data_IF_332741997945
#
_entry.id   IF_332741997945
#
_cell.length_a   1.000
_cell.length_b   1.000
_cell.length_c   1.000
_cell.angle_alpha   90.00
_cell.angle_beta   90.00
_cell.angle_gamma   90.00
#
_symmetry.space_group_name_H-M   'P 1'
#
loop_
_entity.id
_entity.type
_entity.pdbx_description
1 polymer ?
#
# COMPACT_ATOMS: atom_id res chain seq x y z
N UNK A 1 -21.95 62.63 11.06
CA UNK A 1 -21.15 61.83 11.17
C UNK A 1 -21.80 60.89 10.99
N UNK A 2 -21.74 59.71 9.90
CA UNK A 2 -22.42 58.42 9.18
C UNK A 2 -20.90 57.55 9.69
N UNK A 3 -20.87 56.50 10.72
CA UNK A 3 -19.94 55.70 10.78
C UNK A 3 -19.95 54.64 9.57
N UNK A 4 -18.69 54.15 8.56
CA UNK A 4 -18.12 53.45 7.97
C UNK A 4 -18.02 52.45 8.32
N UNK A 5 -19.24 51.16 7.92
CA UNK A 5 -18.89 49.82 8.86
C UNK A 5 -17.66 48.97 7.69
N UNK A 6 -16.30 49.02 7.97
CA UNK A 6 -15.62 48.17 7.23
C UNK A 6 -16.12 46.40 7.61
N UNK A 7 -16.48 46.04 6.50
CA UNK A 7 -16.94 44.59 6.27
C UNK A 7 -15.62 44.28 5.50
N UNK A 8 -15.09 43.41 6.68
CA UNK A 8 -14.06 42.52 6.78
C UNK A 8 -14.35 40.72 6.02
N UNK A 9 -14.45 41.11 4.38
CA UNK A 9 -14.30 40.07 3.59
C UNK A 9 -13.39 38.79 3.92
N UNK A 10 -13.67 37.89 4.82
CA UNK A 10 -13.17 37.00 5.18
C UNK A 10 -13.33 36.19 3.99
N UNK A 11 -12.58 35.87 3.19
CA UNK A 11 -12.28 35.10 2.03
C UNK A 11 -12.21 33.12 3.01
N UNK A 12 -12.57 32.20 2.56
CA UNK A 12 -12.10 31.62 3.25
C UNK A 12 -11.04 30.66 2.50
N UNK A 13 -9.81 31.25 3.36
CA UNK A 13 -8.33 30.56 3.41
C UNK A 13 -9.14 29.21 3.36
N UNK A 14 -9.03 28.56 2.07
CA UNK A 14 -9.15 26.40 1.74
C UNK A 14 -7.64 26.54 2.24
N UNK A 15 -7.41 26.01 3.07
CA UNK A 15 -6.20 25.48 3.38
C UNK A 15 -5.66 24.42 2.47
N UNK A 16 -4.82 24.89 1.24
CA UNK A 16 -4.53 24.44 0.43
C UNK A 16 -3.30 23.54 1.21
N UNK A 17 -4.05 22.37 1.78
CA UNK A 17 -2.89 21.24 1.82
C UNK A 17 -2.19 21.04 1.03
N UNK A 18 -0.58 21.29 1.69
CA UNK A 18 0.39 21.68 0.45
C UNK A 18 0.88 20.09 -0.01
N UNK A 19 0.53 19.97 -1.07
CA UNK A 19 0.38 18.25 -1.43
C UNK A 19 2.08 18.74 -2.56
N UNK A 20 2.59 17.49 -2.74
CA UNK A 20 3.63 17.73 -3.19
C UNK A 20 3.24 17.91 -5.21
N UNK A 21 3.93 18.55 -5.46
CA UNK A 21 3.54 18.99 -6.71
C UNK A 21 4.31 17.84 -7.85
N UNK A 22 4.06 16.66 -7.47
CA UNK A 22 4.67 15.05 -8.06
C UNK A 22 4.45 15.31 -9.38
N UNK A 23 5.16 14.60 -10.46
CA UNK A 23 4.72 14.45 -11.95
C UNK A 23 4.94 12.56 -11.48
N UNK A 24 3.54 12.05 -11.86
CA UNK A 24 3.77 10.41 -11.60
C UNK A 24 4.54 9.55 -12.98
N UNK A 25 4.90 10.44 -14.33
CA UNK A 25 6.01 9.75 -14.45
C UNK A 25 6.95 9.86 -14.01
N UNK A 26 7.40 10.65 -13.50
CA UNK A 26 8.78 10.71 -12.50
C UNK A 26 8.96 10.21 -11.25
N UNK A 27 8.01 9.88 -10.79
CA UNK A 27 7.72 8.68 -9.57
C UNK A 27 7.75 7.35 -10.08
N UNK A 28 6.91 7.08 -11.34
CA UNK A 28 8.10 5.74 -12.04
C UNK A 28 9.07 5.59 -12.74
N UNK A 29 9.76 7.26 -13.03
CA UNK A 29 11.34 6.84 -13.36
C UNK A 29 12.31 6.77 -11.99
N UNK A 30 11.70 6.83 -10.92
CA UNK A 30 12.16 6.63 -9.48
C UNK A 30 12.79 5.19 -9.12
N UNK A 31 11.15 4.20 -9.61
CA UNK A 31 11.11 3.46 -9.60
C UNK A 31 12.12 2.50 -10.12
N UNK A 32 12.40 3.40 -12.01
CA UNK A 32 13.37 2.34 -12.45
C UNK A 32 14.66 2.88 -12.25
N UNK A 33 15.05 4.02 -11.80
CA UNK A 33 16.80 4.79 -11.80
C UNK A 33 16.35 4.56 -10.17
N UNK A 34 17.96 3.70 -9.92
CA UNK A 34 18.45 4.11 -8.72
C UNK A 34 19.39 5.00 -8.48
N UNK A 35 19.04 6.16 -7.25
CA UNK A 35 19.13 7.39 -6.97
C UNK A 35 20.09 7.31 -5.32
N UNK A 36 21.45 7.47 -5.45
CA UNK A 36 22.39 7.53 -4.15
C UNK A 36 21.82 8.44 -2.88
N UNK A 37 20.78 9.61 -2.98
CA UNK A 37 20.24 10.26 -2.34
C UNK A 37 18.75 10.22 -2.18
N UNK A 38 17.99 8.95 -2.79
CA UNK A 38 16.51 9.23 -2.65
C UNK A 38 15.86 7.33 -2.48
N UNK A 39 15.15 7.00 -1.46
CA UNK A 39 14.51 5.97 -1.33
C UNK A 39 12.73 6.63 -1.56
N UNK A 40 12.54 5.93 -1.97
CA UNK A 40 10.92 5.87 -2.46
C UNK A 40 9.67 5.63 -1.56
N UNK A 41 9.23 6.23 -0.71
CA UNK A 41 7.98 5.29 0.29
C UNK A 41 6.72 5.30 -0.70
N UNK A 42 6.31 4.19 -0.16
CA UNK A 42 5.00 3.60 -0.51
C UNK A 42 4.19 3.51 0.57
N UNK A 43 2.70 4.16 0.68
CA UNK A 43 2.06 4.11 1.90
C UNK A 43 1.56 2.77 2.26
N UNK A 44 1.49 1.95 3.29
CA UNK A 44 1.28 0.37 3.34
C UNK A 44 -0.83 0.57 3.15
N UNK A 45 -1.48 0.38 2.06
CA UNK A 45 -2.64 0.72 2.26
C UNK A 45 -3.12 2.21 2.64
N UNK A 46 -2.66 3.07 1.81
CA UNK A 46 -2.94 4.42 2.34
C UNK A 46 -2.23 4.69 3.59
N UNK A 47 -2.44 6.08 4.31
CA UNK A 47 -1.93 6.24 5.77
C UNK A 47 -2.89 5.53 6.39
N UNK A 48 -2.87 4.51 6.77
CA UNK A 48 -4.26 4.32 8.02
C UNK A 48 -3.31 4.95 9.35
N UNK A 49 -4.19 4.22 10.22
CA UNK A 49 -4.03 4.96 11.58
C UNK A 49 -4.42 5.54 12.35
N UNK A 50 -4.99 5.90 13.54
CA UNK A 50 -5.22 6.84 14.55
C UNK A 50 -7.02 7.53 13.92
N UNK A 51 -7.49 6.28 13.74
CA UNK A 51 -9.25 6.35 13.27
C UNK A 51 -8.96 6.73 11.92
N UNK A 52 -8.31 5.82 10.82
CA UNK A 52 -8.63 6.25 9.31
C UNK A 52 -8.04 4.84 8.84
N UNK A 53 -9.11 4.27 8.38
CA UNK A 53 -9.24 2.57 8.01
C UNK A 53 -8.18 2.68 6.73
N UNK A 54 -8.03 1.57 6.28
CA UNK A 54 -6.82 0.81 5.45
C UNK A 54 -7.89 0.68 4.16
N UNK A 55 -7.20 1.01 2.84
CA UNK A 55 -7.37 1.21 1.97
C UNK A 55 -8.93 2.14 1.49
N UNK A 56 -8.64 2.95 2.47
CA UNK A 56 -9.88 3.91 2.35
C UNK A 56 -9.32 5.10 1.36
N UNK A 57 -10.92 5.67 0.98
CA UNK A 57 -10.39 7.46 0.55
C UNK A 57 -9.74 8.15 1.19
N UNK A 58 -10.03 8.44 2.52
CA UNK A 58 -9.74 9.61 3.37
C UNK A 58 -7.83 9.34 4.02
N UNK A 59 -7.50 7.41 4.19
CA UNK A 59 -5.80 6.93 3.97
C UNK A 59 -5.27 7.86 2.92
N UNK A 60 -5.66 7.31 1.63
CA UNK A 60 -5.03 8.16 0.32
C UNK A 60 -4.55 9.50 0.42
N UNK A 61 -6.19 10.61 0.51
CA UNK A 61 -6.02 11.57 1.11
C UNK A 61 -4.56 12.14 1.91
N UNK A 62 -4.68 11.24 2.65
CA UNK A 62 -3.61 11.51 4.12
C UNK A 62 -2.07 11.12 3.66
N UNK A 63 -2.37 10.22 3.09
CA UNK A 63 -0.98 9.64 2.28
C UNK A 63 -0.40 11.06 1.37
N UNK A 64 -1.59 11.72 0.21
CA UNK A 64 -0.78 12.50 -0.26
C UNK A 64 -0.78 13.71 -0.01
N UNK A 65 -1.93 14.05 1.45
CA UNK A 65 -1.31 15.77 2.07
C UNK A 65 0.02 15.36 2.75
N UNK A 66 0.55 14.41 3.19
CA UNK A 66 1.52 13.89 3.68
C UNK A 66 2.66 14.09 2.77
N UNK A 67 2.46 14.31 1.47
CA UNK A 67 3.66 14.20 0.74
C UNK A 67 4.28 13.22 0.36
N UNK A 68 3.62 12.26 0.79
CA UNK A 68 3.91 10.59 -0.44
C UNK A 68 3.71 10.53 -1.52
N UNK A 69 4.65 9.55 -2.45
CA UNK A 69 5.17 9.95 -3.53
C UNK A 69 4.32 8.83 -4.25
N UNK A 70 3.87 8.01 -3.01
CA UNK A 70 3.69 6.13 -3.82
C UNK A 70 2.52 5.88 -2.52
N UNK A 71 1.07 4.93 -2.54
CA UNK A 71 0.53 4.35 -2.07
C UNK A 71 0.46 2.80 -2.37
N UNK A 72 0.89 1.48 -1.50
CA UNK A 72 0.83 0.48 -2.36
C UNK A 72 -1.19 0.00 -1.68
N UNK A 73 -1.64 -0.57 -2.32
CA UNK A 73 -2.96 -0.89 -2.35
C UNK A 73 -3.68 -2.60 -2.70
N UNK A 74 -4.16 -2.90 -1.95
CA UNK A 74 -5.17 -4.16 -1.92
C UNK A 74 -6.25 -4.38 -2.95
N UNK A 75 -6.10 -5.21 -3.62
CA UNK A 75 -7.03 -5.78 -5.13
C UNK A 75 -7.87 -7.05 -4.57
N UNK A 76 -9.15 -7.76 -4.09
CA UNK A 76 -9.95 -8.71 -4.50
C UNK A 76 -11.16 -8.42 -5.50
N UNK A 77 -11.20 -10.25 -6.03
CA UNK A 77 -12.05 -9.82 -7.16
C UNK A 77 -13.54 -10.28 -6.32
N UNK A 78 -14.68 -9.37 -6.96
CA UNK A 78 -15.89 -9.94 -6.27
C UNK A 78 -16.82 -11.28 -7.24
N UNK A 79 -17.96 -11.72 -6.52
CA UNK A 79 -18.72 -12.87 -7.43
C UNK A 79 -19.21 -11.98 -8.72
N UNK A 80 -19.36 -10.60 -8.92
CA UNK A 80 -19.81 -9.56 -9.96
C UNK A 80 -19.00 -8.95 -10.43
N UNK A 81 -17.70 -9.61 -10.57
CA UNK A 81 -16.47 -9.19 -11.69
C UNK A 81 -15.94 -8.00 -10.66
N UNK A 82 -16.11 -7.05 -10.13
CA UNK A 82 -15.64 -5.56 -9.31
C UNK A 82 -14.87 -6.02 -8.57
N UNK A 83 -14.19 -4.86 -8.13
CA UNK A 83 -12.44 -5.03 -7.72
C UNK A 83 -12.50 -4.45 -6.19
N UNK A 84 -12.90 -4.64 -5.11
CA UNK A 84 -13.17 -3.80 -3.66
C UNK A 84 -11.68 -4.06 -3.58
N UNK A 85 -11.55 -2.81 -3.04
CA UNK A 85 -10.03 -2.48 -2.47
C UNK A 85 -9.91 -3.11 -0.58
N UNK A 86 -9.57 -4.48 -0.60
CA UNK A 86 -9.79 -4.74 0.76
C UNK A 86 -8.21 -5.78 0.68
N UNK A 87 -7.91 -5.93 1.87
CA UNK A 87 -6.85 -7.10 1.76
C UNK A 87 -6.76 -8.20 2.50
N UNK A 88 -7.50 -8.60 3.20
CA UNK A 88 -7.88 -10.26 3.95
C UNK A 88 -9.24 -10.76 2.87
N UNK A 89 -8.49 -11.87 2.57
CA UNK A 89 -9.45 -12.81 1.89
C UNK A 89 -11.39 -12.62 2.54
N UNK A 90 -11.26 -12.13 3.53
CA UNK A 90 -12.86 -12.03 3.97
C UNK A 90 -13.02 -10.63 4.89
N UNK A 91 -14.27 -10.58 4.70
CA UNK A 91 -14.70 -9.23 4.64
C UNK A 91 -14.51 -8.68 6.47
N UNK A 92 -14.75 -9.55 7.14
CA UNK A 92 -15.10 -9.52 8.72
C UNK A 92 -14.21 -8.42 9.71
N UNK A 93 -12.58 -8.54 9.12
CA UNK A 93 -11.55 -7.35 10.34
C UNK A 93 -12.06 -6.19 9.87
N UNK A 94 -12.23 -6.05 8.61
CA UNK A 94 -12.03 -4.61 8.31
C UNK A 94 -13.81 -3.92 7.71
N UNK A 95 -14.38 -4.31 8.06
CA UNK A 95 -15.76 -4.22 7.72
C UNK A 95 -17.24 -3.89 8.83
N UNK A 96 -18.18 -3.56 8.94
CA UNK A 96 -18.88 -3.66 9.77
C UNK A 96 -20.30 -5.31 9.19
N UNK A 97 -19.65 -5.99 8.03
CA UNK A 97 -20.73 -7.15 7.39
C UNK A 97 -21.48 -7.94 8.54
N UNK A 98 -20.76 -8.01 9.57
CA UNK A 98 -21.89 -8.92 10.75
C UNK A 98 -22.82 -8.16 10.54
N UNK A 99 -22.65 -6.78 11.65
CA UNK A 99 -23.64 -5.86 12.11
C UNK A 99 -24.61 -6.10 11.24
N UNK A 100 -24.19 -5.56 9.59
CA UNK A 100 -25.38 -5.11 8.36
C UNK A 100 -26.11 -6.35 8.14
N UNK A 101 -25.87 -7.46 8.36
CA UNK A 101 -26.09 -8.71 8.27
C UNK A 101 -26.92 -9.39 9.20
N UNK A 102 -26.89 -8.80 10.49
CA UNK A 102 -27.19 -9.61 11.87
C UNK A 102 -26.56 -10.93 12.33
N UNK A 103 -25.54 -10.63 11.72
CA UNK A 103 -24.47 -12.06 12.40
C UNK A 103 -23.77 -11.00 13.39
N UNK A 104 -23.13 -12.48 13.55
CA UNK A 104 -21.85 -11.79 15.20
C UNK A 104 -20.86 -11.37 14.09
N UNK A 105 -20.16 -9.99 14.66
CA UNK A 105 -18.73 -9.67 13.86
C UNK A 105 -17.83 -10.46 14.03
N UNK A 106 -17.05 -10.75 13.36
CA UNK A 106 -15.57 -11.29 13.58
C UNK A 106 -14.78 -10.70 14.32
N UNK A 107 -14.02 -11.50 15.21
CA UNK A 107 -12.89 -11.56 16.07
C UNK A 107 -11.50 -11.69 15.17
N UNK A 108 -10.54 -10.66 15.12
CA UNK A 108 -9.32 -10.87 14.61
C UNK A 108 -8.31 -11.27 15.35
N UNK A 109 -8.69 -11.51 17.18
CA UNK A 109 -7.99 -11.86 17.97
C UNK A 109 -8.08 -13.13 18.17
N UNK A 110 -9.12 -13.95 17.80
CA UNK A 110 -9.70 -15.70 17.83
C UNK A 110 -9.93 -15.86 16.65
N UNK A 111 -10.02 -15.17 15.66
CA UNK A 111 -10.26 -16.13 14.40
C UNK A 111 -11.39 -16.65 13.78
N UNK A 112 -12.52 -15.90 14.74
CA UNK A 112 -14.01 -16.35 15.06
C UNK A 112 -15.26 -15.50 14.39
N UNK A 113 -16.25 -15.89 14.25
CA UNK A 113 -17.62 -15.16 13.77
C UNK A 113 -17.73 -15.31 12.32
N UNK A 114 -18.44 -13.97 12.43
CA UNK A 114 -18.87 -14.23 10.94
C UNK A 114 -17.97 -13.18 9.59
N UNK A 115 -17.26 -13.61 9.05
CA UNK A 115 -15.84 -13.71 8.33
C UNK A 115 -16.21 -14.24 6.67
N UNK A 116 -17.16 -13.44 5.91
CA UNK A 116 -17.80 -14.17 4.68
C UNK A 116 -16.49 -14.00 3.85
N UNK A 117 -16.11 -14.69 2.37
CA UNK A 117 -14.92 -14.30 1.44
C UNK A 117 -15.56 -13.15 0.33
N UNK A 118 -14.72 -12.49 0.08
CA UNK A 118 -14.49 -11.29 -0.87
C UNK A 118 -15.00 -11.68 -1.85
N UNK A 119 -14.77 -12.66 -2.84
CA UNK A 119 -15.05 -13.74 -3.79
C UNK A 119 -16.43 -14.13 -3.86
N UNK A 120 -17.39 -14.57 -2.70
CA UNK A 120 -18.30 -15.56 -2.55
C UNK A 120 -19.82 -14.37 -2.59
N UNK A 121 -18.90 -12.94 -2.90
CA UNK A 121 -20.45 -11.65 -2.69
C UNK A 121 -20.44 -10.88 -3.60
N UNK A 122 -21.49 -10.37 -3.80
CA UNK A 122 -21.64 -9.32 -5.18
C UNK A 122 -21.32 -7.66 -4.38
N UNK A 123 -20.47 -7.07 -5.30
CA UNK A 123 -19.62 -5.31 -4.64
C UNK A 123 -21.44 -4.49 -4.82
N UNK A 124 -22.02 -5.02 -5.99
CA UNK A 124 -23.38 -4.36 -6.36
C UNK A 124 -24.36 -4.59 -5.99
N UNK A 125 -25.15 -3.88 -5.47
CA UNK A 125 -26.71 -3.92 -5.70
C UNK A 125 -26.97 -4.31 -3.61
N UNK A 126 -28.26 -4.49 -3.64
CA UNK A 126 -28.94 -4.79 -2.62
C UNK A 126 -28.09 -5.38 -1.58
N UNK A 127 -27.39 -4.96 -0.17
CA UNK A 127 -26.59 -5.55 0.42
C UNK A 127 -25.09 -6.17 0.12
N UNK A 128 -24.82 -5.24 -1.28
CA UNK A 128 -23.44 -5.28 -1.86
C UNK A 128 -22.49 -5.07 -1.18
N UNK A 129 -21.46 -5.16 -1.02
CA UNK A 129 -19.86 -4.90 -0.17
C UNK A 129 -20.08 -3.46 -0.48
N UNK A 130 -20.01 -3.07 -1.52
CA UNK A 130 -20.04 -1.12 -1.36
C UNK A 130 -20.58 -0.70 -0.19
N UNK A 131 -21.61 -1.03 -0.13
CA UNK A 131 -22.47 -0.55 1.25
C UNK A 131 -22.52 -0.86 2.35
N UNK A 132 -21.40 -1.66 2.77
CA UNK A 132 -20.37 -1.98 3.89
C UNK A 132 -19.60 -0.29 4.63
N UNK A 133 -19.34 -0.26 5.73
CA UNK A 133 -18.84 0.59 6.32
C UNK A 133 -16.96 0.16 6.51
N UNK A 134 -15.83 0.76 6.11
CA UNK A 134 -14.62 0.13 6.56
C UNK A 134 -14.38 0.73 8.54
N UNK A 135 -13.79 -0.35 8.84
CA UNK A 135 -13.15 -0.21 10.10
C UNK A 135 -11.93 0.21 10.68
N UNK A 136 -11.69 1.01 11.55
CA UNK A 136 -10.05 1.49 11.74
C UNK A 136 -9.42 0.41 12.28
N UNK A 137 -8.06 0.79 12.70
CA UNK A 137 -7.59 -0.35 13.38
C UNK A 137 -7.74 -0.73 15.06
N UNK A 138 -8.37 0.03 15.56
CA UNK A 138 -9.29 -0.42 16.42
C UNK A 138 -10.59 -1.38 16.36
N UNK A 139 -10.94 -1.44 15.12
CA UNK A 139 -12.35 -2.07 15.12
C UNK A 139 -13.27 -1.04 15.27
N UNK A 140 -13.08 -0.08 14.80
CA UNK A 140 -14.10 0.83 15.09
C UNK A 140 -15.16 1.12 13.74
N UNK A 141 -16.03 0.90 13.51
CA UNK A 141 -16.66 1.49 12.22
C UNK A 141 -16.63 2.89 11.68
N UNK A 142 -16.20 3.12 10.69
CA UNK A 142 -16.13 4.66 10.47
C UNK A 142 -17.39 4.59 9.40
N UNK A 143 -17.39 6.55 9.00
CA UNK A 143 -17.98 6.69 7.97
C UNK A 143 -17.46 7.29 6.44
N UNK A 144 -17.05 5.90 6.50
CA UNK A 144 -16.18 5.23 5.09
C UNK A 144 -16.60 4.56 4.28
N UNK A 145 -17.35 4.07 2.90
CA UNK A 145 -17.91 2.62 2.42
C UNK A 145 -16.37 2.26 1.63
N UNK A 146 -16.52 0.41 1.56
CA UNK A 146 -15.51 0.27 0.74
C UNK A 146 -15.27 0.19 -1.00
N UNK A 147 -14.49 1.36 -0.84
CA UNK A 147 -14.12 1.53 -2.62
C UNK A 147 -13.96 0.28 -3.75
N UNK A 148 -14.76 1.11 -5.02
CA UNK A 148 -13.86 -0.14 -5.56
C UNK A 148 -12.10 0.82 -6.09
N UNK A 149 -11.51 0.00 -6.81
CA UNK A 149 -10.07 0.14 -8.14
C UNK A 149 -10.77 1.54 -8.69
N UNK A 150 -11.54 1.31 -9.64
CA UNK A 150 -12.23 2.49 -10.84
C UNK A 150 -12.63 3.62 -9.89
N UNK A 151 -13.27 3.16 -8.62
CA UNK A 151 -13.95 4.93 -7.68
C UNK A 151 -12.70 5.17 -7.45
N UNK A 152 -11.93 4.81 -6.83
CA UNK A 152 -10.42 5.05 -6.45
C UNK A 152 -9.53 5.78 -6.91
N UNK A 153 -9.41 5.52 -8.71
CA UNK A 153 -8.65 6.49 -9.13
C UNK A 153 -9.43 7.38 -9.20
N UNK A 154 -11.07 7.66 -9.89
CA UNK A 154 -11.77 8.81 -9.97
C UNK A 154 -11.49 9.66 -8.87
N UNK A 155 -11.53 9.19 -7.73
CA UNK A 155 -11.02 10.04 -6.35
C UNK A 155 -9.38 10.60 -6.58
N UNK A 156 -8.71 10.07 -7.20
CA UNK A 156 -7.10 10.67 -7.29
C UNK A 156 -7.18 11.62 -8.14
N UNK A 157 -8.31 11.49 -9.17
CA UNK A 157 -8.27 12.01 -10.50
C UNK A 157 -9.24 13.65 -10.06
N UNK A 158 -10.02 13.66 -9.62
CA UNK A 158 -11.04 14.29 -9.22
C UNK A 158 -10.49 15.41 -7.92
N UNK A 159 -9.76 14.96 -6.73
CA UNK A 159 -8.60 15.76 -5.51
C UNK A 159 -7.63 16.04 -5.93
N UNK A 160 -7.26 15.69 -7.45
CA UNK A 160 -5.31 16.17 -8.14
C UNK A 160 -4.85 15.35 -7.22
N UNK A 161 -4.68 14.42 -6.81
CA UNK A 161 -3.57 13.94 -5.94
C UNK A 161 -2.76 13.72 -7.15
N UNK A 162 -1.32 13.74 -6.59
CA UNK A 162 -0.30 13.37 -7.65
C UNK A 162 0.37 11.93 -6.89
N UNK A 163 -0.19 10.90 -7.25
CA UNK A 163 0.38 9.36 -6.13
C UNK A 163 0.64 8.72 -7.85
N UNK A 164 1.59 8.16 -7.47
CA UNK A 164 1.66 6.22 -7.96
C UNK A 164 0.19 5.37 -6.95
N UNK A 165 -0.19 4.21 -7.89
CA UNK A 165 -0.45 3.08 -6.37
C UNK A 165 0.33 2.02 -6.87
N UNK A 166 0.90 1.45 -6.35
CA UNK A 166 1.21 0.22 -5.94
C UNK A 166 -0.16 -1.22 -6.60
N UNK A 167 -0.49 -1.49 -7.22
CA UNK A 167 -1.79 -2.42 -6.84
C UNK A 167 -1.42 -4.01 -6.49
N UNK A 168 -1.47 -4.16 -5.14
CA UNK A 168 -0.79 -4.94 -4.90
C UNK A 168 -2.49 -6.46 -5.29
N UNK A 169 -2.32 -7.17 -6.22
CA UNK A 169 -3.75 -8.34 -6.01
C UNK A 169 -3.03 -9.31 -5.45
N UNK A 170 -4.55 -9.42 -4.28
CA UNK A 170 -4.64 -11.01 -3.55
C UNK A 170 -5.29 -12.22 -4.76
N UNK A 171 -6.04 -11.81 -5.36
CA UNK A 171 -6.30 -12.68 -7.26
C UNK A 171 -5.83 -13.01 -8.16
N UNK A 172 -5.35 -13.79 -8.92
CA UNK A 172 -4.65 -13.53 -9.88
C UNK A 172 -6.15 -13.41 -10.95
N UNK A 173 -7.14 -13.65 -10.30
CA UNK A 173 -7.99 -13.68 -11.76
C UNK A 173 -8.62 -12.20 -11.47
N UNK A 174 -8.11 -11.11 -10.63
CA UNK A 174 -8.67 -9.94 -10.66
C UNK A 174 -7.57 -9.02 -11.67
N UNK A 175 -6.45 -9.07 -11.92
CA UNK A 175 -5.80 -8.21 -12.82
C UNK A 175 -6.31 -8.00 -14.08
N UNK A 176 -7.10 -8.75 -15.39
CA UNK A 176 -6.83 -9.18 -15.93
C UNK A 176 -8.32 -7.72 -16.14
N UNK A 177 -9.50 -8.11 -15.73
CA UNK A 177 -10.32 -6.82 -15.26
C UNK A 177 -10.02 -5.89 -14.19
N UNK A 178 -9.34 -5.69 -13.83
CA UNK A 178 -8.11 -4.11 -13.43
C UNK A 178 -8.02 -3.76 -14.32
N UNK A 179 -7.25 -4.12 -15.50
CA UNK A 179 -6.85 -3.62 -16.42
C UNK A 179 -7.52 -2.98 -17.48
N UNK A 180 -9.22 -3.64 -17.81
CA UNK A 180 -9.92 -3.03 -18.59
C UNK A 180 -10.80 -2.06 -17.73
N UNK A 181 -11.37 -2.32 -16.12
CA UNK A 181 -11.47 -0.67 -15.39
C UNK A 181 -10.73 0.30 -15.86
N UNK A 182 -9.82 0.28 -16.05
CA UNK A 182 -8.72 1.40 -15.73
C UNK A 182 -8.26 1.93 -16.95
N UNK A 183 -8.70 1.22 -18.18
CA UNK A 183 -7.99 1.36 -19.78
C UNK A 183 -8.22 2.76 -20.12
N UNK A 184 -9.67 3.68 -19.55
CA UNK A 184 -10.13 4.50 -20.08
C UNK A 184 -9.92 5.82 -18.70
N UNK A 185 -9.52 5.65 -17.34
CA UNK A 185 -9.11 6.34 -16.50
C UNK A 185 -8.03 7.30 -16.97
N UNK A 186 -7.74 8.15 -16.24
CA UNK A 186 -6.53 9.44 -15.98
C UNK A 186 -6.86 9.86 -14.74
N UNK A 187 -5.39 10.08 -14.22
CA UNK A 187 -5.10 11.40 -13.14
C UNK A 187 -5.49 12.55 -13.76
N UNK A 188 -5.25 13.62 -13.09
CA UNK A 188 -5.74 14.72 -13.39
C UNK A 188 -4.58 15.76 -14.60
N UNK A 189 -3.64 15.29 -14.49
CA UNK A 189 -2.52 15.76 -15.73
C UNK A 189 -3.23 15.00 -17.02
N UNK A 190 -3.81 14.37 -17.25
CA UNK A 190 -4.03 13.33 -18.12
C UNK A 190 -3.37 12.02 -18.44
N UNK A 191 -2.60 11.66 -17.57
CA UNK A 191 -1.71 10.40 -17.77
C UNK A 191 -2.55 9.00 -17.55
N UNK A 192 -2.40 8.37 -18.64
CA UNK A 192 -3.56 7.20 -18.17
C UNK A 192 -3.42 5.96 -16.92
N UNK A 193 -4.41 5.87 -16.52
CA UNK A 193 -3.99 5.24 -15.17
C UNK A 193 -3.25 4.09 -15.36
N UNK A 194 -3.29 3.30 -16.80
CA UNK A 194 -2.42 1.84 -16.40
C UNK A 194 -1.19 2.15 -16.62
N UNK A 195 -0.51 3.70 -16.88
CA UNK A 195 1.02 3.99 -16.53
C UNK A 195 1.17 4.60 -15.46
N UNK A 196 0.99 4.71 -14.52
CA UNK A 196 0.96 5.30 -13.82
C UNK A 196 0.26 4.68 -12.23
N UNK A 197 -0.23 3.48 -12.56
CA UNK A 197 -0.64 2.69 -11.17
C UNK A 197 0.27 1.17 -12.11
N UNK A 198 1.07 0.74 -10.63
CA UNK A 198 2.28 -0.56 -11.16
C UNK A 198 1.28 -1.89 -10.52
N UNK A 199 1.37 -2.28 -11.97
CA UNK A 199 1.04 -3.80 -11.60
C UNK A 199 1.82 -4.34 -11.18
N UNK A 200 1.72 -4.62 -9.50
CA UNK A 200 2.81 -5.59 -8.48
C UNK A 200 2.09 -6.80 -8.59
N UNK A 201 2.77 -8.01 -9.16
CA UNK A 201 2.28 -9.15 -9.49
C UNK A 201 3.28 -10.07 -8.82
N UNK A 202 2.83 -11.23 -7.85
CA UNK A 202 3.26 -12.17 -7.45
C UNK A 202 3.78 -13.34 -9.04
N UNK A 203 5.28 -13.11 -8.64
CA UNK A 203 6.04 -13.71 -9.87
C UNK A 203 5.54 -15.14 -9.93
N UNK A 204 4.97 -15.73 -8.96
CA UNK A 204 4.76 -17.36 -9.53
C UNK A 204 3.42 -17.53 -10.50
N UNK A 205 3.14 -15.99 -10.54
CA UNK A 205 1.80 -16.60 -11.43
C UNK A 205 2.13 -16.73 -12.88
N UNK A 206 3.24 -15.67 -13.15
CA UNK A 206 3.26 -15.19 -14.33
C UNK A 206 4.99 -15.24 -14.24
N UNK A 207 5.53 -16.68 -14.32
CA UNK A 207 7.16 -16.67 -13.69
C UNK A 207 8.23 -16.44 -15.34
N UNK A 208 7.74 -16.15 -16.05
CA UNK A 208 8.40 -15.77 -17.58
C UNK A 208 7.42 -14.33 -18.16
N UNK A 209 8.38 -13.43 -18.93
CA UNK A 209 7.78 -12.71 -19.99
C UNK A 209 6.76 -13.23 -21.05
N UNK A 210 7.23 -14.14 -21.39
CA UNK A 210 6.40 -14.74 -22.47
C UNK A 210 4.96 -15.32 -21.84
N UNK A 211 5.01 -15.81 -20.89
CA UNK A 211 3.67 -15.88 -20.45
C UNK A 211 2.91 -14.42 -19.97
N UNK A 212 3.59 -13.85 -19.27
CA UNK A 212 2.68 -12.32 -18.79
C UNK A 212 2.51 -11.89 -20.38
N UNK A 213 3.30 -11.28 -21.29
CA UNK A 213 2.98 -10.89 -22.62
C UNK A 213 1.72 -12.07 -23.47
N UNK A 214 1.80 -13.18 -23.52
CA UNK A 214 0.64 -14.16 -23.71
C UNK A 214 -0.74 -13.33 -23.76
N UNK A 215 -0.75 -13.08 -22.21
CA UNK A 215 -2.40 -12.52 -21.92
C UNK A 215 -2.81 -11.35 -22.77
N UNK A 216 -4.06 -11.33 -23.11
CA UNK A 216 -5.23 -10.72 -23.82
C UNK A 216 -4.86 -9.10 -23.52
N UNK A 217 -4.94 -9.16 -22.23
CA UNK A 217 -5.22 -7.78 -21.84
C UNK A 217 -3.89 -7.34 -21.85
N UNK A 218 -2.58 -8.20 -21.83
CA UNK A 218 -1.29 -7.35 -21.87
C UNK A 218 -1.16 -7.03 -23.90
N UNK A 219 -1.18 -7.74 -24.29
CA UNK A 219 -1.34 -7.85 -25.95
C UNK A 219 -2.31 -6.38 -26.18
N UNK A 220 -3.41 -6.51 -25.63
CA UNK A 220 -3.95 -4.97 -25.84
C UNK A 220 -3.68 -3.63 -25.55
N UNK A 221 -3.07 -3.75 -24.45
CA UNK A 221 -2.32 -3.04 -23.55
C UNK A 221 -1.15 -2.70 -24.97
N UNK A 222 -0.01 -3.18 -25.32
CA UNK A 222 0.62 -2.99 -26.19
C UNK A 222 0.29 -2.40 -27.09
N UNK A 223 -0.59 -3.22 -28.25
CA UNK A 223 -1.23 -2.71 -29.16
C UNK A 223 -1.63 -0.76 -29.44
N UNK A 224 -2.27 -1.16 -28.06
CA UNK A 224 -2.44 0.23 -27.77
C UNK A 224 -1.17 1.72 -27.42
N UNK A 225 -0.31 1.05 -27.20
CA UNK A 225 1.11 1.70 -26.94
C UNK A 225 0.94 2.49 -25.58
N UNK A 226 -0.05 1.37 -24.61
CA UNK A 226 0.52 1.92 -22.84
C UNK A 226 1.32 1.29 -22.74
N UNK A 227 1.94 2.12 -21.86
CA UNK A 227 3.51 2.00 -21.02
C UNK A 227 3.07 1.43 -20.01
N UNK A 228 2.76 0.12 -19.68
CA UNK A 228 2.76 -0.41 -18.51
C UNK A 228 3.15 -0.43 -17.41
N UNK A 229 3.64 -0.37 -16.43
CA UNK A 229 4.52 -0.27 -14.70
C UNK A 229 4.34 -1.71 -14.15
N UNK A 230 5.31 -2.35 -14.08
CA UNK A 230 5.08 -3.88 -13.92
C UNK A 230 6.16 -3.84 -13.06
N UNK A 231 5.83 -4.69 -11.77
CA UNK A 231 6.52 -5.43 -10.87
C UNK A 231 6.60 -6.81 -10.30
N UNK A 232 7.24 -7.54 -10.19
CA UNK A 232 7.40 -9.12 -10.06
C UNK A 232 7.77 -8.82 -8.79
N UNK A 233 7.20 -10.18 -7.99
CA UNK A 233 7.16 -9.71 -6.66
C UNK A 233 7.75 -11.40 -5.89
N UNK A 234 8.79 -10.86 -5.94
CA UNK A 234 9.56 -12.25 -5.45
C UNK A 234 9.94 -12.98 -4.28
N UNK A 235 9.09 -14.04 -3.82
CA UNK A 235 8.82 -14.31 -2.45
C UNK A 235 9.74 -15.88 -2.20
N UNK A 236 10.66 -16.08 -0.67
CA UNK A 236 11.40 -17.54 -0.67
C UNK A 236 10.39 -18.21 -0.51
N UNK A 237 8.85 -18.09 -0.19
CA UNK A 237 8.15 -19.71 -0.60
C UNK A 237 8.12 -20.12 -1.70
N UNK A 238 8.26 -19.25 -2.30
CA UNK A 238 8.21 -20.20 -3.93
C UNK A 238 9.37 -20.33 -4.68
N UNK A 239 10.57 -20.57 -3.74
CA UNK A 239 11.97 -20.84 -3.93
C UNK A 239 12.03 -22.39 -5.10
N UNK A 240 11.25 -23.27 -4.27
CA UNK A 240 11.23 -24.35 -4.74
C UNK A 240 10.19 -24.84 -5.96
N UNK A 241 9.49 -23.69 -6.48
CA UNK A 241 8.09 -23.47 -7.37
C UNK A 241 9.03 -23.54 -8.56
N UNK A 242 9.63 -22.70 -8.55
CA UNK A 242 10.55 -22.17 -10.33
C UNK A 242 12.31 -21.36 -9.76
N UNK A 243 12.80 -21.37 -11.09
CA UNK A 243 14.10 -20.52 -10.92
C UNK A 243 13.36 -19.20 -11.17
N UNK A 244 13.28 -18.54 -9.96
CA UNK A 244 13.07 -16.91 -9.93
C UNK A 244 14.08 -16.11 -9.99
N UNK A 245 15.54 -16.46 -9.96
CA UNK A 245 16.74 -15.47 -10.75
C UNK A 245 16.46 -15.89 -11.99
N UNK A 246 16.21 -16.39 -12.99
CA UNK A 246 16.41 -16.91 -13.96
C UNK A 246 15.10 -16.19 -14.49
N UNK A 247 13.80 -15.66 -14.25
CA UNK A 247 12.71 -15.35 -14.09
C UNK A 247 12.84 -13.67 -14.02
N UNK A 248 13.85 -13.51 -13.17
CA UNK A 248 14.00 -11.62 -13.12
C UNK A 248 14.94 -11.49 -14.08
N UNK A 249 16.14 -12.32 -14.16
CA UNK A 249 16.83 -11.84 -15.64
C UNK A 249 16.14 -11.75 -16.54
N UNK A 250 15.16 -12.29 -16.95
CA UNK A 250 13.95 -12.65 -18.03
C UNK A 250 13.23 -11.26 -18.02
N UNK A 251 12.55 -10.59 -16.87
CA UNK A 251 11.89 -9.98 -16.90
C UNK A 251 12.53 -8.28 -16.83
N UNK A 252 13.91 -8.55 -16.79
CA UNK A 252 14.71 -7.00 -16.54
C UNK A 252 14.77 -6.84 -18.58
N UNK A 253 15.13 -7.52 -19.22
CA UNK A 253 15.08 -7.82 -20.87
C UNK A 253 13.87 -6.76 -21.28
N UNK A 254 12.65 -6.40 -20.40
CA UNK A 254 11.29 -5.60 -21.00
C UNK A 254 11.78 -4.33 -20.66
N UNK A 255 10.64 -3.96 -21.18
CA UNK A 255 10.54 -2.07 -21.59
C UNK A 255 9.88 -2.27 -20.10
N UNK A 256 8.69 -2.53 -19.65
CA UNK A 256 7.52 -2.38 -18.62
C UNK A 256 7.56 -2.86 -17.71
N UNK A 257 8.97 -3.60 -17.00
CA UNK A 257 9.13 -3.55 -15.97
C UNK A 257 10.14 -2.65 -15.46
N UNK A 258 9.84 -1.93 -14.32
CA UNK A 258 10.36 -1.06 -13.72
C UNK A 258 11.43 -1.15 -12.29
N UNK A 259 10.83 -2.18 -11.85
CA UNK A 259 11.55 -2.63 -10.24
C UNK A 259 11.43 -4.48 -10.43
N UNK A 260 11.64 -4.39 -9.16
CA UNK A 260 11.83 -5.78 -8.23
C UNK A 260 11.24 -5.73 -7.32
N UNK A 261 10.10 -6.54 -6.83
CA UNK A 261 9.93 -6.63 -5.16
C UNK A 261 10.61 -7.69 -4.73
N UNK A 262 11.77 -7.77 -3.99
CA UNK A 262 12.78 -9.14 -3.06
C UNK A 262 12.23 -8.90 -1.37
N UNK A 263 11.19 -10.18 -1.19
CA UNK A 263 11.00 -10.18 -0.04
C UNK A 263 11.36 -11.29 1.01
N UNK A 264 13.09 -10.51 1.12
CA UNK A 264 14.25 -11.33 1.85
C UNK A 264 13.95 -10.62 3.34
N UNK A 265 14.26 -11.87 3.73
CA UNK A 265 13.70 -11.87 5.48
C UNK A 265 14.98 -11.85 6.67
N UNK A 266 15.64 -12.18 5.93
CA UNK A 266 17.35 -12.49 6.79
C UNK A 266 18.47 -12.50 5.74
N UNK A 267 19.98 -11.81 6.02
CA UNK A 267 21.22 -11.63 5.38
C UNK A 267 21.51 -12.86 5.16
N UNK A 268 21.58 -13.42 3.80
CA UNK A 268 22.03 -14.46 3.46
C UNK A 268 20.86 -15.90 3.37
N UNK A 269 19.90 -15.69 3.68
CA UNK A 269 18.60 -16.23 3.15
C UNK A 269 18.50 -16.36 2.31
N UNK A 270 17.07 -17.41 2.14
CA UNK A 270 16.89 -17.55 0.35
C UNK A 270 16.36 -16.50 -0.64
N UNK A 271 16.77 -16.78 -1.98
CA UNK A 271 16.85 -15.29 -2.95
C UNK A 271 17.33 -14.22 -2.54
N UNK A 272 18.43 -13.99 -1.59
CA UNK A 272 19.36 -12.86 -1.07
C UNK A 272 20.13 -12.81 -2.63
N UNK A 273 20.19 -13.81 -3.80
CA UNK A 273 21.07 -13.81 -5.00
C UNK A 273 20.46 -12.49 -5.73
N UNK A 274 19.13 -12.96 -5.88
CA UNK A 274 17.81 -11.53 -6.76
C UNK A 274 18.25 -10.50 -6.10
N UNK A 275 18.44 -10.02 -4.61
CA UNK A 275 18.37 -8.75 -4.47
C UNK A 275 19.73 -8.01 -5.13
N UNK A 276 21.13 -9.59 -4.47
CA UNK A 276 22.49 -8.78 -4.88
C UNK A 276 22.56 -8.62 -6.80
N UNK A 277 21.36 -9.51 -8.05
CA UNK A 277 21.63 -9.36 -8.93
C UNK A 277 21.37 -7.85 -9.59
N UNK A 278 20.14 -7.74 -8.53
CA UNK A 278 19.70 -6.02 -9.22
C UNK A 278 20.41 -4.78 -8.98
N UNK A 279 21.73 -4.76 -7.86
CA UNK A 279 22.81 -3.88 -7.18
C UNK A 279 24.23 -4.13 -8.40
N UNK A 280 24.04 -5.43 -8.58
CA UNK A 280 25.81 -5.49 -9.24
C UNK A 280 25.66 -5.14 -10.95
N UNK A 281 24.62 -5.20 -11.24
CA UNK A 281 24.42 -3.78 -12.61
C UNK A 281 24.48 -4.94 -14.06
N UNK A 282 24.39 -6.04 -13.19
CA UNK A 282 24.27 -7.24 -14.66
C UNK A 282 23.36 -7.67 -15.71
N UNK A 283 22.02 -6.87 -15.21
CA UNK A 283 20.76 -6.40 -15.54
C UNK A 283 20.37 -5.19 -15.46
N UNK A 284 18.79 -4.61 -16.19
CA UNK A 284 18.71 -3.91 -16.56
C UNK A 284 17.64 -3.26 -15.27
N UNK A 285 17.36 -3.90 -15.04
CA UNK A 285 16.36 -3.55 -13.30
C UNK A 285 17.25 -3.26 -12.61
N UNK A 286 17.77 -1.95 -11.56
CA UNK A 286 18.37 -1.35 -11.02
C UNK A 286 17.95 -1.23 -9.85
N UNK A 287 16.71 -1.60 -9.76
CA UNK A 287 15.88 -1.05 -8.04
C UNK A 287 15.50 -1.95 -7.60
N UNK A 288 15.22 -2.56 -6.68
CA UNK A 288 14.81 -3.15 -5.37
C UNK A 288 13.66 -2.82 -4.43
N UNK A 289 12.65 -3.18 -4.20
CA UNK A 289 12.24 -2.78 -3.18
C UNK A 289 11.46 -3.95 -2.21
N UNK A 290 10.42 -3.38 -0.91
CA UNK A 290 10.41 -4.45 0.04
C UNK A 290 9.18 -3.89 0.82
N UNK A 291 8.29 -4.48 1.43
CA UNK A 291 7.69 -4.42 2.68
C UNK A 291 8.34 -4.79 4.16
N UNK A 292 7.96 -3.15 4.55
CA UNK A 292 8.60 -2.72 6.05
C UNK A 292 7.40 -2.91 7.07
N UNK A 293 8.22 -4.16 7.81
CA UNK A 293 6.60 -5.10 8.31
C UNK A 293 6.71 -4.69 9.98
N UNK A 294 5.96 -3.92 10.65
CA UNK A 294 6.09 -3.11 11.76
C UNK A 294 4.98 -3.89 12.65
N UNK A 295 4.31 -4.57 12.18
CA UNK A 295 3.37 -5.69 12.64
C UNK A 295 2.32 -4.69 12.80
N UNK A 296 0.84 -5.72 12.97
CA UNK A 296 -0.21 -5.02 13.01
C UNK A 296 -1.30 -4.24 13.78
N UNK A 297 -0.01 -4.58 15.14
CA UNK A 297 -1.04 -4.03 16.53
C UNK A 297 -0.09 -2.55 16.67
N UNK A 298 -1.11 -1.56 17.00
CA UNK A 298 -0.42 -0.35 17.33
C UNK A 298 -1.13 -0.54 18.50
N UNK A 299 0.02 0.54 19.10
CA UNK A 299 -0.36 0.72 20.54
C UNK A 299 -0.84 2.40 21.36
N UNK A 300 -2.32 2.25 22.09
CA UNK A 300 -2.95 1.01 22.84
C UNK A 300 -3.81 0.12 21.81
N UNK A 301 -3.80 -1.14 20.93
CA UNK A 301 -4.77 -1.53 20.74
C UNK A 301 -5.76 -2.24 21.81
N UNK A 302 -5.01 -2.34 23.21
CA UNK A 302 -5.85 -2.05 24.78
C UNK A 302 -5.91 -0.76 25.05
N UNK A 303 -6.60 0.18 24.06
CA UNK A 303 -7.31 1.68 24.75
C UNK A 303 -9.19 1.03 24.76
N UNK A 304 -9.74 1.83 25.94
CA UNK A 304 -10.66 1.18 26.18
C UNK A 304 -12.07 1.27 25.20
N UNK A 305 -11.63 2.09 24.33
CA UNK A 305 -11.98 2.34 22.77
C UNK A 305 -11.81 1.11 21.14
N UNK A 306 -11.26 0.28 22.08
CA UNK A 306 -11.11 -0.89 20.89
C UNK A 306 -12.63 -1.59 21.08
N UNK A 307 -13.31 -1.80 19.79
CA UNK A 307 -14.20 -2.33 19.71
C UNK A 307 -14.40 -4.33 19.81
N UNK A 308 -13.16 -5.02 19.36
CA UNK A 308 -13.18 -6.13 19.42
C UNK A 308 -13.07 -6.56 21.09
N UNK A 309 -14.06 -7.62 21.24
CA UNK A 309 -13.40 -8.20 22.70
C UNK A 309 -12.40 -9.12 22.51
N UNK A 310 -11.26 -8.99 23.28
CA UNK A 310 -9.96 -10.08 23.03
C UNK A 310 -10.64 -11.30 23.68
N UNK A 311 -11.66 -11.43 24.55
CA UNK A 311 -12.06 -12.51 24.61
C UNK A 311 -10.62 -14.11 25.54
N UNK A 312 -10.37 -13.12 26.58
CA UNK A 312 -8.77 -13.33 27.54
C UNK A 312 -7.54 -14.17 26.31
N UNK A 313 -7.60 -13.45 24.85
CA UNK A 313 -6.65 -13.30 24.32
C UNK A 313 -5.41 -12.03 25.11
N UNK A 314 -4.61 -12.91 25.57
CA UNK A 314 -3.67 -11.97 26.21
C UNK A 314 -2.50 -11.18 25.52
N UNK A 315 -3.17 -9.82 25.12
CA UNK A 315 -1.96 -9.04 24.27
C UNK A 315 -0.90 -8.88 25.05
N UNK A 316 -0.02 -9.64 24.64
CA UNK A 316 1.48 -9.64 25.60
C UNK A 316 1.77 -8.07 26.09
N UNK A 317 2.48 -7.57 27.26
CA UNK A 317 2.88 -6.52 27.68
C UNK A 317 3.61 -5.42 26.77
N UNK A 318 4.17 -6.38 25.97
CA UNK A 318 5.44 -5.76 24.83
C UNK A 318 4.52 -6.20 23.71
N UNK A 319 4.04 -5.04 22.43
CA UNK A 319 4.04 -5.95 21.45
C UNK A 319 5.05 -6.71 20.67
N UNK A 320 6.16 -6.59 21.16
CA UNK A 320 7.15 -7.48 20.38
C UNK A 320 7.87 -8.35 21.35
N UNK A 321 8.24 -9.27 21.06
CA UNK A 321 9.07 -11.04 21.75
C UNK A 321 10.15 -11.19 20.74
N UNK A 322 11.43 -10.71 21.36
CA UNK A 322 12.60 -10.58 20.94
C UNK A 322 12.77 -10.07 19.45
N UNK A 323 12.22 -8.64 19.48
CA UNK A 323 12.32 -8.22 18.45
C UNK A 323 11.23 -8.44 16.88
N UNK A 324 10.63 -9.83 17.61
CA UNK A 324 9.28 -10.42 16.11
C UNK A 324 8.18 -9.10 17.10
N UNK A 325 7.22 -8.63 15.68
CA UNK A 325 5.79 -8.10 16.14
C UNK A 325 4.67 -9.18 15.88
N UNK A 326 3.53 -8.55 16.29
CA UNK A 326 2.36 -9.73 16.09
C UNK A 326 1.64 -9.01 15.09
N UNK A 327 1.42 -10.28 14.28
CA UNK A 327 0.55 -9.64 12.72
C UNK A 327 -1.20 -10.62 12.89
N UNK A 328 -1.97 -10.32 12.21
CA UNK A 328 -3.43 -10.87 12.04
C UNK A 328 -3.36 -12.07 11.13
N UNK A 329 -4.04 -13.14 11.46
CA UNK A 329 -4.18 -14.29 10.19
C UNK A 329 -5.77 -14.17 9.77
N UNK A 330 -5.71 -14.69 8.69
CA UNK A 330 -6.93 -15.16 8.41
C UNK A 330 -7.77 -16.15 9.30
N UNK A 331 -8.75 -16.01 9.57
CA UNK A 331 -9.47 -16.86 10.84
C UNK A 331 -8.49 -17.97 11.82
N UNK A 332 -7.71 -17.55 12.24
CA UNK A 332 -6.79 -17.87 13.40
C UNK A 332 -6.33 -16.40 14.28
N UNK A 333 -5.92 -16.89 15.28
CA UNK A 333 -5.60 -15.73 16.33
C UNK A 333 -4.32 -15.15 15.90
N UNK A 334 -3.63 -14.03 16.36
CA UNK A 334 -2.27 -13.38 15.73
C UNK A 334 -1.21 -13.96 16.40
N UNK A 335 -0.15 -13.72 15.67
CA UNK A 335 1.20 -14.69 15.96
C UNK A 335 2.30 -13.87 15.51
N UNK A 336 3.83 -14.30 16.27
CA UNK A 336 4.54 -13.53 15.91
C UNK A 336 5.19 -13.52 14.26
N UNK A 337 5.97 -12.30 13.82
CA UNK A 337 6.61 -13.33 12.42
C UNK A 337 7.47 -14.14 12.24
N UNK A 338 8.30 -14.19 13.45
CA UNK A 338 8.95 -15.37 13.72
C UNK A 338 8.47 -16.73 13.06
N UNK A 339 7.45 -16.66 14.04
CA UNK A 339 6.94 -18.14 14.13
C UNK A 339 6.07 -18.32 12.81
N UNK A 340 6.12 -17.51 11.58
CA UNK A 340 5.90 -17.53 10.04
C UNK A 340 6.89 -17.84 9.14
N UNK A 341 7.98 -17.04 9.63
CA UNK A 341 9.23 -16.77 8.65
C UNK A 341 9.79 -18.29 8.20
N UNK A 342 9.83 -19.49 9.08
CA UNK A 342 10.10 -21.12 8.30
C UNK A 342 11.61 -20.76 7.98
N UNK A 343 11.58 -21.53 6.83
CA UNK A 343 12.91 -21.57 6.12
C UNK A 343 13.44 -20.48 5.25
N UNK A 344 12.90 -19.37 5.31
CA UNK A 344 12.71 -18.13 4.73
C UNK A 344 13.52 -17.01 5.34
N UNK A 345 14.12 -17.66 6.78
CA UNK A 345 15.46 -16.77 7.33
C UNK A 345 16.74 -17.82 7.56
N UNK A 346 17.27 -17.41 8.03
CA UNK A 346 18.86 -18.30 8.56
C UNK A 346 19.01 -18.55 9.24
N UNK A 347 18.17 -18.01 10.39
CA UNK A 347 18.39 -17.68 12.08
C UNK A 347 16.75 -17.97 12.45
N UNK A 348 16.02 -17.90 11.79
CA UNK A 348 14.32 -18.16 12.00
C UNK A 348 13.99 -16.42 12.33
N UNK A 349 14.76 -15.66 12.36
CA UNK A 349 13.63 -14.24 12.57
C UNK A 349 13.61 -13.39 11.27
N UNK A 350 12.56 -12.39 11.68
CA UNK A 350 11.97 -11.95 10.14
C UNK A 350 12.57 -10.54 10.46
N UNK A 351 13.42 -10.16 9.95
CA UNK A 351 14.33 -8.82 9.97
C UNK A 351 13.27 -7.81 9.09
N UNK A 352 12.66 -8.00 8.75
CA UNK A 352 11.39 -6.78 7.96
C UNK A 352 11.27 -5.71 9.06
N UNK A 353 10.91 -6.04 10.03
CA UNK A 353 10.63 -5.22 10.85
C UNK A 353 11.76 -3.95 11.69
N UNK A 354 12.73 -4.50 11.26
CA UNK A 354 14.04 -3.43 12.05
C UNK A 354 14.67 -2.84 10.81
N UNK A 355 14.10 -1.22 11.26
CA UNK A 355 14.80 -0.44 9.98
C UNK A 355 16.25 -0.37 9.76
N UNK A 356 17.33 -0.66 10.57
CA UNK A 356 18.25 -0.58 10.51
C UNK A 356 19.09 -1.71 9.79
N UNK A 357 18.37 -2.81 9.52
CA UNK A 357 18.56 -3.91 8.55
C UNK A 357 17.82 -3.67 7.31
N UNK A 358 16.92 -3.00 7.19
CA UNK A 358 16.44 -2.79 5.88
C UNK A 358 17.02 -2.04 5.12
N UNK A 359 17.79 -1.03 5.93
CA UNK A 359 18.60 0.03 5.15
C UNK A 359 19.93 -0.29 4.67
N UNK A 360 20.19 -1.35 5.35
CA UNK A 360 21.79 -2.09 5.39
C UNK A 360 21.77 -2.80 4.34
N UNK A 361 20.07 -3.06 3.40
CA UNK A 361 20.25 -4.05 2.30
C UNK A 361 19.83 -2.89 1.74
N UNK A 362 20.13 -1.24 1.17
CA UNK A 362 20.20 -0.22 0.18
C UNK A 362 18.59 -1.17 -0.85
N UNK A 363 17.64 -1.15 -0.30
CA UNK A 363 16.41 -1.45 -0.82
C UNK A 363 15.63 0.12 -1.47
N UNK A 364 15.68 0.34 -2.38
CA UNK A 364 15.48 1.57 -2.97
C UNK A 364 13.90 2.53 -2.90
N UNK A 365 13.09 1.50 -2.77
CA UNK A 365 11.20 1.65 -2.06
C UNK A 365 11.17 1.05 -1.28
N UNK A 366 10.48 1.30 -0.19
CA UNK A 366 10.00 0.66 0.76
C UNK A 366 8.25 1.08 0.92
N UNK A 367 7.72 -0.03 1.03
CA UNK A 367 6.08 -0.40 1.60
C UNK A 367 6.54 -0.08 3.12
N UNK A 368 5.69 0.91 3.31
CA UNK A 368 5.74 0.82 4.89
C UNK A 368 3.84 1.60 5.79
N UNK A 369 4.28 1.50 6.73
CA UNK A 369 2.75 1.49 7.52
C UNK A 369 3.24 2.66 8.69
N UNK A 370 4.67 2.82 8.17
CA UNK A 370 5.19 4.25 9.12
C UNK A 370 5.95 5.38 8.81
N UNK A 371 5.42 5.85 7.40
CA UNK A 371 5.78 6.54 6.46
C UNK A 371 6.71 8.33 7.06
N UNK A 372 5.88 8.46 8.15
CA UNK A 372 6.39 9.32 9.27
C UNK A 372 7.99 9.44 9.66
N UNK A 373 8.18 8.38 10.38
CA UNK A 373 9.58 7.66 10.70
C UNK A 373 10.33 7.47 9.98
N UNK A 374 10.29 7.06 8.67
CA UNK A 374 11.20 6.30 7.68
C UNK A 374 11.10 7.43 7.26
N UNK A 375 10.47 9.27 6.45
CA UNK A 375 10.37 9.83 6.07
C UNK A 375 11.70 11.06 6.78
N UNK A 376 11.59 10.76 8.22
CA UNK A 376 12.62 11.68 9.10
C UNK A 376 13.97 11.30 8.84
N UNK A 377 13.41 9.43 9.50
CA UNK A 377 15.04 9.41 9.56
C UNK A 377 15.94 8.90 7.80
N UNK A 378 15.05 9.15 6.68
CA UNK A 378 15.72 9.16 5.20
C UNK A 378 16.39 10.51 5.23
N UNK A 379 15.42 11.19 5.68
CA UNK A 379 16.24 12.87 5.60
C UNK A 379 17.39 12.90 6.30
N UNK A 380 17.47 12.85 7.56
CA UNK A 380 18.26 12.72 8.77
C UNK A 380 19.56 12.35 8.03
N UNK A 381 19.17 11.23 6.80
CA UNK A 381 20.71 10.17 6.29
C UNK A 381 20.62 10.76 4.49
N UNK A 382 19.83 12.26 4.43
CA UNK A 382 20.22 12.70 2.98
C UNK A 382 19.48 12.14 2.36
N UNK A 383 19.12 10.98 2.00
CA UNK A 383 18.16 9.60 1.30
C UNK A 383 16.82 10.03 0.70
N UNK A 384 16.28 10.85 1.31
CA UNK A 384 15.06 11.40 0.89
C UNK A 384 14.79 12.89 -0.02
N UNK A 385 15.92 12.74 -1.19
CA UNK A 385 15.90 13.86 -2.25
C UNK A 385 14.74 13.49 -3.20
N UNK A 386 13.48 14.18 -2.86
CA UNK A 386 12.16 14.34 -3.50
C UNK A 386 12.11 15.16 -4.86
N UNK A 387 13.31 16.20 -5.08
CA UNK A 387 13.21 17.30 -6.21
C UNK A 387 13.18 15.92 -7.30
N UNK A 388 13.96 14.95 -7.50
CA UNK A 388 13.69 13.61 -8.69
C UNK A 388 12.37 13.75 -9.27
N UNK A 389 11.36 13.63 -8.32
CA UNK A 389 9.74 13.32 -8.49
C UNK A 389 9.39 14.70 -8.84
N UNK A 390 9.56 15.46 -8.57
CA UNK A 390 8.70 16.81 -8.64
C UNK A 390 8.41 17.39 -10.01
N UNK A 391 7.46 18.06 -10.81
CA UNK A 391 7.19 18.45 -11.82
C UNK A 391 7.79 19.31 -12.57
N UNK A 392 7.90 19.76 -13.83
CA UNK A 392 8.96 20.21 -14.27
C UNK A 392 8.53 21.68 -13.84
N UNK A 393 9.59 23.03 -13.85
CA UNK A 393 9.07 24.24 -12.89
C UNK A 393 8.41 24.14 -11.77
N UNK A 394 8.40 23.60 -10.84
CA UNK A 394 7.77 23.44 -9.83
C UNK A 394 8.79 23.10 -9.05
N UNK A 395 8.76 23.47 -7.16
CA UNK A 395 9.65 23.62 -6.18
C UNK A 395 9.42 22.80 -5.25
N UNK A 396 9.76 21.88 -4.60
CA UNK A 396 9.54 20.63 -3.55
C UNK A 396 8.58 21.61 -2.72
N UNK A 397 7.75 21.43 -2.00
CA UNK A 397 7.33 22.17 -1.09
C UNK A 397 7.81 21.75 0.52
N UNK A 398 8.11 22.26 1.94
CA UNK A 398 8.15 22.21 2.57
C UNK A 398 6.80 22.43 3.54
N UNK A 399 7.18 20.88 3.44
CA UNK A 399 5.92 20.21 4.62
C UNK A 399 6.39 20.29 5.67
N UNK A 400 7.18 20.42 6.56
CA UNK A 400 7.60 20.72 7.98
C UNK A 400 6.99 21.77 8.72
N UNK A 401 7.01 22.98 7.92
CA UNK A 401 6.36 23.98 9.05
C UNK A 401 4.79 24.20 8.48
N UNK A 402 4.27 23.20 7.89
CA UNK A 402 2.86 23.18 7.53
C UNK A 402 2.36 21.69 8.67
N UNK A 403 3.45 20.48 9.26
CA UNK A 403 2.75 19.75 9.99
C UNK A 403 2.44 18.36 9.38
N UNK A 404 2.68 18.16 8.34
CA UNK A 404 2.08 17.51 7.06
C UNK A 404 1.82 15.41 7.90
N UNK A 405 2.82 15.52 8.83
CA UNK A 405 2.59 13.90 9.54
C UNK A 405 2.62 14.11 11.16
N UNK A 406 1.82 15.41 11.17
CA UNK A 406 0.68 14.86 12.68
C UNK A 406 -0.19 14.23 12.47
N UNK A 407 -0.11 13.03 13.46
CA UNK A 407 -1.08 12.19 13.80
C UNK A 407 -2.43 12.70 14.08
N UNK A 408 -2.81 13.34 13.75
CA UNK A 408 -3.94 14.15 14.06
C UNK A 408 -4.96 13.57 15.44
N UNK A 409 -4.37 13.53 16.43
CA UNK A 409 -5.44 12.34 17.38
C UNK A 409 -6.49 12.76 17.29
N UNK A 410 -7.30 11.68 17.47
CA UNK A 410 -8.88 11.60 17.68
C UNK A 410 -9.31 12.89 18.81
N UNK A 411 -8.77 13.35 19.23
CA UNK A 411 -8.96 14.49 20.35
C UNK A 411 -8.95 16.09 19.46
N UNK A 412 -8.15 15.68 18.62
CA UNK A 412 -7.79 17.01 17.51
C UNK A 412 -9.05 17.37 16.87
N UNK A 413 -10.08 16.72 16.58
CA UNK A 413 -11.35 17.07 16.03
C UNK A 413 -12.45 16.97 16.86
N UNK A 414 -12.29 17.12 18.15
CA UNK A 414 -13.42 17.62 19.36
C UNK A 414 -13.43 18.91 19.10
N UNK A 415 -12.89 19.62 18.40
CA UNK A 415 -12.77 21.23 18.39
C UNK A 415 -13.79 22.02 17.22
N UNK A 416 -14.42 21.25 16.37
CA UNK A 416 -15.13 21.66 15.43
C UNK A 416 -16.65 21.52 15.25
#
# INVERSE_FOLDING_TARGET
MVPILFAFVILPVCAIAARQPFDVRKIIQAFREPHDDLTVLCAHRGLKWNGTAENSRDAYFRASEAGLECIETDIHLSADGQLPMIHDSGLGRTTDIGEQTGQAAYNPFTGQDYNPKVIDLNFTGPGGVEHLHLRDEQGRVRDEYVPSLPQMIESIHDSGMNVVLELDFKDQDAVEPAYWALKHLTNRAGVPANEWCIYKLQSVWYQTPEEFEALPWVQDAFNNGIQLAFVPVYDPAYEDDFDQLESLRKFAETNYTISAEIELRSVGGPIQNLLDETKNGNISIRTAGTFFAPGDFTYPNTDNVTFFDTANYSLPRDLRVNNSNFVFQDNKAPVLLDSLVGNASTDGHDYRSDFGWILEQKYNWIITDTADEWHVRLRSEGKRNVSWMIADGQDVVDGAALGWYRRRHARDLKGR
#
